data_IF_846311065285
#
_entry.id   IF_846311065285
#
_cell.length_a   1.000
_cell.length_b   1.000
_cell.length_c   1.000
_cell.angle_alpha   90.00
_cell.angle_beta   90.00
_cell.angle_gamma   90.00
#
_symmetry.space_group_name_H-M   'P 1'
#
loop_
_entity.id
_entity.type
_entity.pdbx_description
1 polymer ?
#
# COMPACT_ATOMS: atom_id res chain seq x y z
N UNK A 1 13.32 1.44 2.18
CA UNK A 1 12.17 1.95 1.21
C UNK A 1 12.05 1.72 0.01
N UNK A 2 11.79 0.69 -0.54
CA UNK A 2 12.18 0.05 -1.96
C UNK A 2 10.90 0.10 -2.71
N UNK A 3 9.75 -0.56 -2.32
CA UNK A 3 8.69 -0.86 -2.72
C UNK A 3 7.42 0.34 -1.76
N UNK A 4 6.14 -0.29 -2.41
CA UNK A 4 4.90 -0.14 -0.96
C UNK A 4 4.63 -0.84 -0.33
N UNK A 5 5.13 -2.24 0.25
CA UNK A 5 5.44 -2.51 1.56
C UNK A 5 5.89 -1.95 2.72
N UNK A 6 7.74 -1.63 1.91
CA UNK A 6 7.74 -0.57 2.98
C UNK A 6 7.57 0.50 3.62
N UNK A 7 6.63 0.76 2.59
CA UNK A 7 6.04 2.69 2.89
C UNK A 7 4.67 2.29 3.67
N UNK A 8 4.10 0.83 4.02
CA UNK A 8 2.94 0.37 4.64
C UNK A 8 3.86 0.66 6.30
N UNK A 9 4.60 -0.37 6.33
CA UNK A 9 5.52 -0.14 6.96
C UNK A 9 6.78 0.50 8.18
N UNK A 10 6.93 1.50 7.01
CA UNK A 10 7.65 2.59 7.21
C UNK A 10 7.21 4.26 7.99
N UNK A 11 6.20 4.29 7.37
CA UNK A 11 5.46 5.41 7.15
C UNK A 11 4.07 5.68 7.77
N UNK A 12 3.74 6.89 8.67
CA UNK A 12 2.82 7.01 9.62
C UNK A 12 2.30 8.76 9.34
N UNK A 13 0.99 9.38 9.11
CA UNK A 13 0.25 10.12 9.21
C UNK A 13 -0.25 10.88 10.50
N UNK A 14 0.01 11.93 10.76
CA UNK A 14 -0.56 12.52 12.16
C UNK A 14 0.05 11.47 13.28
N UNK A 15 0.85 10.82 13.03
CA UNK A 15 1.57 9.55 14.44
C UNK A 15 -0.09 8.54 14.36
N UNK A 16 -0.34 8.29 13.09
CA UNK A 16 -1.97 7.26 13.63
C UNK A 16 -1.34 6.33 12.07
N UNK A 17 -1.93 4.90 12.47
CA UNK A 17 -1.23 4.08 11.28
C UNK A 17 -1.25 4.65 9.49
N UNK A 18 -1.57 4.12 8.96
CA UNK A 18 -1.84 4.49 7.82
C UNK A 18 -3.07 4.45 6.86
N UNK A 19 -3.30 5.65 7.01
CA UNK A 19 -5.09 6.09 6.37
C UNK A 19 -4.94 6.21 4.92
N UNK A 20 -5.87 4.79 4.42
CA UNK A 20 -5.82 4.83 2.92
C UNK A 20 -6.53 5.66 2.14
N UNK A 21 -7.56 6.13 2.76
CA UNK A 21 -8.49 7.52 2.01
C UNK A 21 -7.19 8.32 1.68
N UNK A 22 -6.01 9.04 2.33
CA UNK A 22 -5.25 9.97 2.11
C UNK A 22 -4.10 9.71 1.05
N UNK A 23 -3.73 8.38 -0.15
CA UNK A 23 -3.13 8.01 -0.56
C UNK A 23 -3.59 8.07 -2.08
N UNK A 24 -2.51 8.35 -2.98
CA UNK A 24 -3.10 8.32 -4.40
C UNK A 24 -1.86 7.75 -5.05
N UNK A 25 -1.67 6.23 -5.91
CA UNK A 25 -0.66 6.12 -6.44
C UNK A 25 -0.30 7.34 -8.23
N UNK A 26 0.72 7.74 -8.30
CA UNK A 26 0.63 8.48 -9.23
C UNK A 26 1.97 8.11 -10.46
N UNK A 27 1.73 8.09 -11.59
CA UNK A 27 3.26 8.33 -12.05
C UNK A 27 3.91 8.77 -12.05
N UNK A 28 5.29 9.17 -12.87
CA UNK A 28 6.38 10.26 -12.31
C UNK A 28 5.96 11.48 -12.35
N UNK A 29 5.21 11.87 -13.19
CA UNK A 29 4.57 13.29 -13.95
C UNK A 29 3.29 13.19 -12.98
N UNK A 30 3.12 13.32 -12.00
CA UNK A 30 1.91 13.08 -10.96
C UNK A 30 0.58 13.09 -11.60
N UNK A 31 0.35 11.85 -13.00
CA UNK A 31 -0.89 11.54 -13.42
C UNK A 31 -1.28 10.28 -12.39
N UNK A 32 -2.77 10.35 -11.69
CA UNK A 32 -2.90 9.72 -10.97
C UNK A 32 -3.11 8.30 -11.36
N UNK A 33 -3.16 7.13 -10.82
CA UNK A 33 -3.38 5.85 -11.35
C UNK A 33 -4.46 5.23 -10.63
N UNK A 34 -5.92 5.54 -11.02
CA UNK A 34 -6.87 5.11 -9.68
C UNK A 34 -7.21 3.65 -9.65
N UNK A 35 -6.65 2.73 -10.63
CA UNK A 35 -7.07 1.28 -10.14
C UNK A 35 -5.57 0.92 -9.45
N UNK A 36 -4.66 0.84 -9.53
CA UNK A 36 -3.63 0.94 -8.64
C UNK A 36 -3.47 1.85 -6.79
N UNK A 37 -4.30 2.84 -7.28
CA UNK A 37 -5.16 3.70 -5.97
C UNK A 37 -5.85 2.41 -5.12
N UNK A 38 -7.05 2.51 -5.55
CA UNK A 38 -7.87 1.80 -5.20
C UNK A 38 -7.68 -0.28 -4.70
N UNK A 39 -6.73 -0.57 -5.43
CA UNK A 39 -5.90 -1.95 -5.32
C UNK A 39 -5.22 -1.68 -3.82
N UNK A 40 -4.11 -0.48 -3.58
CA UNK A 40 -3.20 -0.37 -2.75
C UNK A 40 -3.91 0.14 -1.35
N UNK A 41 -5.52 0.70 -1.22
CA UNK A 41 -6.22 1.50 -0.52
C UNK A 41 -7.18 -0.15 0.25
N UNK A 42 -7.02 -1.03 -0.92
CA UNK A 42 -7.69 -2.00 -0.17
C UNK A 42 -6.82 -3.17 0.46
N UNK A 43 -5.50 -3.08 0.16
CA UNK A 43 -4.77 -3.82 0.51
C UNK A 43 -4.76 -3.17 2.39
N UNK A 44 -4.33 -1.96 1.60
CA UNK A 44 -4.11 -1.13 3.32
C UNK A 44 -5.16 -1.80 4.26
N UNK A 45 -6.59 -1.55 3.65
CA UNK A 45 -7.79 -1.66 4.73
C UNK A 45 -7.56 -3.21 5.20
N UNK A 46 -7.21 -3.92 4.76
CA UNK A 46 -6.84 -5.75 5.04
C UNK A 46 -5.92 -6.15 5.94
N UNK A 47 -4.35 -4.71 5.80
CA UNK A 47 -3.61 -4.85 6.57
C UNK A 47 -4.47 -4.57 7.91
N UNK A 48 -4.49 -3.32 7.68
CA UNK A 48 -4.92 -2.43 9.09
C UNK A 48 -5.78 -3.63 10.16
N UNK A 49 -7.08 -4.47 9.11
CA UNK A 49 -7.95 -5.15 10.32
C UNK A 49 -7.53 -6.77 10.02
N UNK A 50 -6.41 -7.30 9.89
CA UNK A 50 -6.36 -8.39 10.17
C UNK A 50 -4.66 -8.94 10.06
N UNK A 51 -3.62 -7.90 10.41
CA UNK A 51 -2.28 -8.28 10.15
C UNK A 51 -1.78 -7.47 11.29
N UNK A 52 -0.89 -7.90 11.79
CA UNK A 52 0.07 -7.42 12.96
C UNK A 52 1.47 -7.06 11.93
N UNK A 53 1.33 -5.41 11.36
CA UNK A 53 2.55 -5.06 10.35
C UNK A 53 4.01 -4.97 11.10
N UNK A 54 3.84 -4.77 12.73
CA UNK A 54 5.30 -5.53 13.41
C UNK A 54 5.86 -6.56 13.05
N UNK A 55 5.26 -7.78 13.13
CA UNK A 55 5.76 -9.18 13.04
C UNK A 55 6.33 -9.30 11.47
N UNK A 56 5.47 -8.16 10.24
CA UNK A 56 5.97 -8.61 9.05
C UNK A 56 7.05 -7.96 8.84
N UNK A 57 8.04 -8.55 7.67
CA UNK A 57 9.31 -8.11 7.34
C UNK A 57 9.11 -8.21 5.80
N UNK A 58 8.20 -8.20 5.01
CA UNK A 58 7.86 -8.57 3.81
C UNK A 58 6.53 -8.97 2.77
N UNK A 59 6.12 -8.26 2.24
CA UNK A 59 4.92 -8.09 1.31
C UNK A 59 4.66 -9.95 1.14
N UNK A 60 5.39 -10.75 1.48
CA UNK A 60 5.30 -12.21 1.49
C UNK A 60 4.46 -12.81 2.55
N UNK A 61 5.27 -12.03 3.68
CA UNK A 61 5.08 -12.39 5.11
C UNK A 61 3.31 -12.15 5.00
N UNK A 62 2.98 -10.51 4.51
CA UNK A 62 1.83 -10.02 4.55
C UNK A 62 1.04 -10.80 3.53
N UNK A 63 0.85 -11.54 2.58
CA UNK A 63 0.42 -12.30 1.75
C UNK A 63 -0.24 -13.62 2.64
N UNK A 64 1.21 -13.86 3.33
CA UNK A 64 0.95 -15.65 4.00
C UNK A 64 -0.46 -15.35 4.86
N UNK A 65 -0.47 -14.62 5.61
CA UNK A 65 -0.47 -13.83 6.85
C UNK A 65 -2.72 -13.81 6.52
N UNK A 66 -2.25 -13.10 5.58
CA UNK A 66 -3.97 -12.66 5.03
C UNK A 66 -4.83 -14.03 4.14
N UNK A 67 -4.05 -14.85 3.87
CA UNK A 67 -4.76 -16.32 3.33
C UNK A 67 -4.68 -17.17 4.44
N UNK A 68 -4.56 -16.94 5.77
CA UNK A 68 -4.53 -17.84 6.41
C UNK A 68 -5.69 -17.48 7.77
N UNK A 69 -5.83 -15.86 7.78
CA UNK A 69 -6.43 -15.31 7.94
C UNK A 69 -8.01 -14.92 7.79
N UNK A 70 -8.17 -14.74 6.13
CA UNK A 70 -9.28 -14.25 5.22
C UNK A 70 -9.69 -15.50 4.27
N UNK A 71 -10.73 -15.05 3.81
CA UNK A 71 -11.32 -16.27 2.75
C UNK A 71 -10.83 -15.51 1.59
N UNK A 72 -9.85 -14.50 1.53
CA UNK A 72 -9.20 -13.96 0.32
C UNK A 72 -9.35 -15.07 -0.74
N UNK A 73 -9.92 -14.69 -2.38
CA UNK A 73 -9.33 -15.59 -3.45
C UNK A 73 -7.79 -15.76 -3.67
N UNK A 74 -7.49 -16.79 -4.38
CA UNK A 74 -6.03 -17.04 -4.54
C UNK A 74 -5.41 -15.50 -5.97
N UNK A 75 -6.78 -15.26 -6.78
CA UNK A 75 -5.96 -14.05 -7.51
C UNK A 75 -6.09 -12.74 -7.61
N UNK A 76 -6.91 -12.68 -6.05
CA UNK A 76 -6.58 -11.39 -5.20
C UNK A 76 -5.80 -11.21 -4.19
N UNK A 77 -5.16 -12.31 -3.84
CA UNK A 77 -3.69 -12.16 -3.17
C UNK A 77 -2.88 -11.92 -4.14
N UNK A 78 -2.57 -12.43 -5.79
CA UNK A 78 -1.81 -11.51 -6.41
C UNK A 78 -1.84 -10.96 -6.85
N UNK A 79 -2.95 -10.20 -7.50
CA UNK A 79 -3.47 -8.93 -7.37
C UNK A 79 -2.43 -7.74 -6.30
N UNK A 80 -2.82 -8.03 -4.62
CA UNK A 80 -2.25 -7.43 -3.97
C UNK A 80 -0.51 -7.91 -3.76
N UNK A 81 -0.03 -8.83 -3.90
CA UNK A 81 1.40 -9.45 -3.60
C UNK A 81 1.67 -8.59 -4.90
N UNK A 82 1.16 -8.23 -6.23
CA UNK A 82 2.08 -7.24 -7.00
C UNK A 82 2.00 -5.84 -6.58
N UNK A 83 0.83 -5.09 -6.01
CA UNK A 83 1.09 -3.57 -6.00
C UNK A 83 1.84 -3.51 -4.49
N UNK A 84 2.08 -4.80 -3.79
CA UNK A 84 3.14 -4.41 -2.56
C UNK A 84 4.46 -4.26 -3.16
N UNK A 85 4.85 -4.98 -4.05
CA UNK A 85 5.61 -5.09 -4.33
C UNK A 85 6.20 -4.21 -5.55
N UNK A 86 5.35 -3.68 -6.02
CA UNK A 86 5.36 -2.77 -6.76
C UNK A 86 6.55 -1.44 -6.38
N UNK A 87 7.85 -1.14 -7.29
CA UNK A 87 8.92 -0.08 -6.67
C UNK A 87 8.36 1.15 -6.39
N UNK A 88 8.96 1.89 -5.09
CA UNK A 88 8.72 3.14 -4.95
C UNK A 88 9.63 4.38 -5.58
N UNK A 89 9.15 4.45 -6.38
CA UNK A 89 10.29 6.11 -6.93
C UNK A 89 10.42 7.10 -6.38
N UNK A 90 9.41 7.67 -5.50
CA UNK A 90 9.23 8.35 -4.80
C UNK A 90 8.21 8.74 -3.70
N UNK A 91 7.91 9.92 -3.06
CA UNK A 91 7.05 10.48 -2.22
C UNK A 91 6.79 11.58 -2.19
N UNK A 92 5.59 11.87 -2.61
CA UNK A 92 5.18 13.30 -3.02
C UNK A 92 3.91 13.45 -1.72
N UNK A 93 3.87 14.73 -1.29
CA UNK A 93 3.37 15.06 -0.36
C UNK A 93 2.61 16.58 -1.11
N UNK A 94 1.07 16.57 -0.70
CA UNK A 94 0.39 17.24 -1.57
C UNK A 94 -1.05 17.82 -0.41
N UNK A 95 -0.03 18.81 0.09
CA UNK A 95 -0.34 19.24 1.54
C UNK A 95 -1.82 19.85 1.58
N UNK A 96 -2.43 20.69 0.40
CA UNK A 96 -3.70 21.37 -0.43
C UNK A 96 -4.61 20.00 -0.32
N UNK A 97 -4.03 19.26 -0.83
CA UNK A 97 -5.45 18.11 -0.90
C UNK A 97 -5.36 16.79 0.55
N UNK A 98 -4.54 17.31 1.10
CA UNK A 98 -4.41 16.72 2.41
C UNK A 98 -4.06 15.11 1.81
N UNK A 99 -2.81 14.48 0.98
CA UNK A 99 -3.16 13.44 0.19
C UNK A 99 -1.03 13.32 0.41
N UNK A 100 -1.42 12.66 0.12
CA UNK A 100 0.77 11.25 -0.02
C UNK A 100 0.26 10.92 -1.33
N UNK A 101 1.63 11.00 -2.27
CA UNK A 101 1.39 10.79 -3.40
C UNK A 101 2.73 9.65 -3.86
N UNK A 102 1.96 8.27 -3.76
CA UNK A 102 3.10 6.88 -3.73
C UNK A 102 3.33 7.48 -5.51
N UNK A 103 4.90 7.58 -6.09
CA UNK A 103 5.42 7.84 -7.52
C UNK A 103 5.30 5.79 -7.75
N UNK A 104 5.27 5.46 -8.86
CA UNK A 104 5.77 4.12 -9.63
C UNK A 104 5.48 4.48 -10.58
N UNK A 105 6.41 3.13 -11.73
CA UNK A 105 6.38 3.09 -12.85
C UNK A 105 5.06 3.09 -13.35
N UNK A 106 4.64 4.56 -14.67
CA UNK A 106 3.10 4.27 -14.77
C UNK A 106 2.79 3.41 -15.76
#
# INVERSE_FOLDING_TARGET
MNNLFDVLKMVSFNHLGFDSSQVVITDVNGKPNGLLTDLFRDVTNKVNLFIDLRSAYSAGDVLSELRNTTPLPDDVLDEYGKILKEPLLGINFAPQKGQMELLVNG
#
